data_IF_124474382928
#
_entry.id   IF_124474382928
#
_cell.length_a   1.000
_cell.length_b   1.000
_cell.length_c   1.000
_cell.angle_alpha   90.00
_cell.angle_beta   90.00
_cell.angle_gamma   90.00
#
_symmetry.space_group_name_H-M   'P 1'
#
loop_
_entity.id
_entity.type
_entity.pdbx_description
1 polymer ?
#
# COMPACT_ATOMS: atom_id res chain seq x y z
N UNK A 1 12.21 3.97 -18.33
CA UNK A 1 12.34 4.95 -17.28
C UNK A 1 13.42 4.61 -16.23
N UNK A 2 14.07 3.57 -15.52
CA UNK A 2 15.12 3.58 -15.00
C UNK A 2 16.61 4.42 -15.12
N UNK A 3 16.86 4.17 -16.86
CA UNK A 3 18.20 5.21 -17.22
C UNK A 3 18.01 6.43 -17.86
N UNK A 4 16.48 6.44 -18.43
CA UNK A 4 16.31 7.69 -18.65
C UNK A 4 16.21 9.42 -17.36
N UNK A 5 16.22 8.82 -16.05
CA UNK A 5 16.74 9.75 -14.84
C UNK A 5 18.16 9.82 -14.69
N UNK A 6 18.98 8.52 -14.75
CA UNK A 6 20.20 8.96 -14.73
C UNK A 6 20.66 9.91 -15.99
N UNK A 7 20.45 9.67 -16.59
CA UNK A 7 21.11 10.81 -17.93
C UNK A 7 20.75 12.09 -18.15
N UNK A 8 19.42 11.95 -17.81
CA UNK A 8 18.86 13.37 -17.10
C UNK A 8 19.34 14.26 -16.32
N UNK A 9 19.19 13.20 -14.88
CA UNK A 9 20.09 14.06 -13.50
C UNK A 9 22.03 14.15 -13.85
N UNK A 10 22.64 13.46 -14.60
CA UNK A 10 23.67 13.97 -14.81
C UNK A 10 23.70 15.03 -15.42
N UNK A 11 23.29 15.30 -16.73
CA UNK A 11 23.26 16.47 -17.43
C UNK A 11 23.25 17.64 -16.87
N UNK A 12 22.15 17.58 -16.27
CA UNK A 12 21.64 18.35 -15.26
C UNK A 12 22.65 19.01 -14.27
N UNK A 13 23.44 18.05 -13.60
CA UNK A 13 24.24 18.38 -12.80
C UNK A 13 25.84 18.92 -13.52
N UNK A 14 26.20 18.37 -14.81
CA UNK A 14 27.22 19.18 -15.69
C UNK A 14 26.82 20.46 -15.96
N UNK A 15 25.62 20.65 -16.32
CA UNK A 15 24.95 22.09 -16.43
C UNK A 15 25.02 22.85 -15.51
N UNK A 16 24.78 22.83 -14.34
CA UNK A 16 25.15 23.41 -12.79
C UNK A 16 26.72 23.54 -12.90
N UNK A 17 27.18 22.81 -13.24
CA UNK A 17 28.76 23.10 -12.57
C UNK A 17 29.86 24.05 -13.79
N UNK A 18 29.23 23.66 -15.14
CA UNK A 18 29.76 24.42 -16.05
C UNK A 18 29.27 25.97 -16.18
N UNK A 19 27.79 26.37 -15.50
CA UNK A 19 27.07 27.47 -15.82
C UNK A 19 27.42 28.30 -14.75
N UNK A 20 28.25 27.61 -13.34
CA UNK A 20 28.43 28.19 -12.26
C UNK A 20 26.68 28.18 -11.75
N UNK A 21 27.13 28.62 -10.17
CA UNK A 21 25.94 28.87 -9.48
C UNK A 21 24.95 30.30 -9.51
N UNK A 22 23.98 30.38 -9.89
CA UNK A 22 22.78 31.22 -9.56
C UNK A 22 21.90 31.02 -9.00
N UNK A 23 21.63 31.46 -8.05
CA UNK A 23 20.47 31.54 -6.44
C UNK A 23 19.40 31.39 -7.29
N UNK A 24 19.09 31.49 -8.37
CA UNK A 24 17.78 31.62 -9.17
C UNK A 24 18.02 30.38 -9.91
N UNK A 25 18.76 29.41 -9.87
CA UNK A 25 18.46 28.10 -10.11
C UNK A 25 17.26 26.85 -9.42
N UNK A 26 16.37 26.35 -10.86
CA UNK A 26 15.48 25.21 -10.12
C UNK A 26 16.51 24.17 -9.14
N UNK A 27 15.64 23.58 -8.09
CA UNK A 27 16.73 22.33 -7.44
C UNK A 27 16.62 21.42 -8.81
N UNK A 28 17.58 20.37 -8.65
CA UNK A 28 17.66 19.88 -9.50
C UNK A 28 17.17 18.49 -9.57
N UNK A 29 16.55 17.64 -10.08
CA UNK A 29 15.70 16.69 -9.98
C UNK A 29 17.20 15.91 -10.20
N UNK A 30 17.29 14.22 -9.06
CA UNK A 30 17.68 13.17 -8.49
C UNK A 30 17.59 11.95 -9.47
N UNK A 31 16.22 11.60 -8.86
CA UNK A 31 15.38 10.82 -9.40
C UNK A 31 13.92 10.65 -9.11
N UNK A 32 12.86 9.62 -9.20
CA UNK A 32 11.63 9.67 -8.46
C UNK A 32 12.53 8.24 -7.77
N UNK A 33 11.16 8.76 -6.93
CA UNK A 33 11.77 8.39 -4.87
C UNK A 33 11.60 6.12 -5.21
N UNK A 34 12.81 5.98 -5.35
CA UNK A 34 13.47 4.25 -5.74
C UNK A 34 12.55 3.45 -4.45
N UNK A 35 12.09 2.07 -5.22
CA UNK A 35 11.18 1.09 -4.42
C UNK A 35 12.23 0.89 -3.11
N UNK A 36 13.79 1.21 -2.66
CA UNK A 36 14.18 0.68 -1.74
C UNK A 36 13.91 1.95 -0.58
N UNK A 37 13.54 2.93 -0.92
CA UNK A 37 12.98 3.97 -0.03
C UNK A 37 11.80 4.00 0.07
N UNK A 38 10.83 3.26 -1.10
CA UNK A 38 9.62 3.39 -0.86
C UNK A 38 8.98 2.28 0.17
N UNK A 39 9.32 1.20 -0.19
CA UNK A 39 9.61 0.23 1.14
C UNK A 39 10.11 0.45 2.44
N UNK A 40 10.49 1.36 2.93
CA UNK A 40 10.14 1.83 4.47
C UNK A 40 9.55 2.93 4.57
N UNK A 41 8.39 3.47 4.01
CA UNK A 41 7.72 4.32 3.82
C UNK A 41 7.84 5.63 3.17
N UNK A 42 8.53 6.01 2.49
CA UNK A 42 8.74 7.37 1.70
C UNK A 42 7.38 7.24 0.56
N UNK A 43 7.24 8.26 0.46
CA UNK A 43 5.95 8.23 -0.37
C UNK A 43 6.36 8.16 -1.63
N UNK A 44 6.19 8.45 -2.96
CA UNK A 44 6.42 8.35 -4.26
C UNK A 44 6.05 9.46 -4.68
N UNK A 45 7.66 10.30 -4.57
CA UNK A 45 7.50 11.67 -4.83
C UNK A 45 8.95 12.10 -5.03
N UNK A 46 8.97 13.00 -6.29
CA UNK A 46 10.27 13.05 -6.61
C UNK A 46 11.02 13.71 -5.64
N UNK A 47 12.73 12.94 -6.22
CA UNK A 47 13.62 13.25 -4.55
C UNK A 47 14.39 14.75 -5.61
N UNK A 48 14.88 15.46 -5.26
CA UNK A 48 15.73 17.06 -5.49
C UNK A 48 16.91 16.91 -4.62
N UNK A 49 17.58 18.13 -5.05
CA UNK A 49 18.92 18.61 -4.52
C UNK A 49 18.72 20.10 -4.72
N UNK A 50 18.92 20.87 -3.98
CA UNK A 50 19.32 22.78 -4.05
C UNK A 50 20.54 23.27 -4.69
N UNK A 51 20.56 22.97 -5.73
CA UNK A 51 22.15 23.77 -5.87
C UNK A 51 23.10 24.61 -5.09
N UNK A 52 22.32 25.40 -4.38
CA UNK A 52 23.02 25.36 -2.93
C UNK A 52 23.82 24.66 -1.79
N UNK A 53 22.94 23.75 -1.78
CA UNK A 53 23.59 22.35 -1.06
C UNK A 53 24.58 21.57 -1.86
N UNK A 54 24.79 21.18 -3.61
CA UNK A 54 25.50 20.60 -4.33
C UNK A 54 26.78 21.74 -3.89
N UNK A 55 27.09 22.91 -3.95
CA UNK A 55 27.76 24.20 -3.77
C UNK A 55 28.73 23.57 -2.34
N UNK A 56 27.83 23.48 -1.42
CA UNK A 56 27.98 23.45 -0.23
C UNK A 56 29.12 22.13 0.17
N UNK A 57 28.69 21.30 -0.69
CA UNK A 57 29.03 19.73 -0.29
C UNK A 57 30.79 19.77 -1.47
N UNK A 58 30.69 20.17 -2.40
CA UNK A 58 31.41 19.91 -3.44
C UNK A 58 32.68 21.01 -3.25
N UNK A 59 32.05 22.38 -2.76
CA UNK A 59 33.27 23.54 -2.96
C UNK A 59 33.61 23.81 -1.80
N UNK A 60 32.85 23.61 -0.21
CA UNK A 60 33.10 24.29 0.82
C UNK A 60 33.60 22.88 2.15
N UNK A 61 32.23 22.06 2.26
CA UNK A 61 32.56 21.10 3.32
C UNK A 61 33.23 19.36 2.65
N UNK A 62 32.86 18.66 1.42
CA UNK A 62 33.18 17.63 1.33
C UNK A 62 33.73 17.87 0.00
N UNK A 63 35.26 18.30 -0.28
CA UNK A 63 35.48 18.38 -1.79
C UNK A 63 35.81 16.56 -2.24
N UNK A 64 35.85 16.24 -1.23
CA UNK A 64 36.17 14.45 -1.69
C UNK A 64 34.97 14.15 -2.43
N UNK A 65 33.73 14.44 -2.29
CA UNK A 65 32.70 14.41 -3.07
C UNK A 65 32.76 15.13 -4.51
N UNK A 66 33.09 14.62 -5.57
CA UNK A 66 33.32 15.14 -7.29
C UNK A 66 32.33 14.56 -7.88
N UNK A 67 31.94 15.50 -8.71
CA UNK A 67 30.67 15.32 -10.02
C UNK A 67 30.67 14.15 -10.33
N UNK A 68 31.97 13.47 -10.54
CA UNK A 68 31.45 11.66 -11.40
C UNK A 68 30.96 10.80 -9.99
N UNK A 69 31.45 11.32 -9.00
CA UNK A 69 30.80 10.55 -7.54
C UNK A 69 29.11 10.90 -7.89
N UNK A 70 28.59 12.09 -8.13
CA UNK A 70 27.20 12.98 -7.37
C UNK A 70 26.45 11.95 -8.93
N UNK A 71 27.18 11.72 -10.11
CA UNK A 71 26.43 10.98 -11.27
C UNK A 71 25.60 9.72 -11.12
N UNK A 72 26.51 8.85 -10.04
CA UNK A 72 26.52 7.32 -9.62
C UNK A 72 25.48 7.49 -8.39
N UNK A 73 25.08 8.39 -7.78
CA UNK A 73 24.13 8.65 -6.84
C UNK A 73 22.78 8.00 -7.01
N UNK A 74 22.10 8.16 -7.50
CA UNK A 74 20.84 7.59 -8.38
C UNK A 74 20.58 5.82 -7.98
N UNK A 75 21.84 5.53 -9.07
CA UNK A 75 21.90 4.24 -8.98
C UNK A 75 22.49 3.92 -7.45
N UNK A 76 23.19 4.43 -6.88
CA UNK A 76 23.56 3.65 -5.32
C UNK A 76 22.37 3.81 -4.63
N UNK A 77 21.12 4.90 -4.97
CA UNK A 77 20.28 5.48 -3.78
C UNK A 77 18.24 3.62 -4.24
N UNK A 78 18.69 3.34 -5.46
CA UNK A 78 18.33 2.34 -5.70
C UNK A 78 18.58 1.19 -5.31
N UNK A 79 19.81 1.17 -4.33
CA UNK A 79 20.39 -0.35 -3.71
C UNK A 79 20.82 -0.05 -2.60
N UNK A 80 20.90 0.79 -1.48
CA UNK A 80 21.70 0.99 -0.55
C UNK A 80 22.21 0.10 0.43
N UNK A 81 23.13 0.60 1.17
CA UNK A 81 23.72 -0.13 2.22
C UNK A 81 22.75 -0.63 3.21
N UNK A 82 22.34 0.66 3.64
CA UNK A 82 21.49 0.90 5.01
C UNK A 82 20.76 2.48 4.97
N UNK A 83 19.48 1.77 5.56
CA UNK A 83 18.85 3.08 5.44
C UNK A 83 17.94 3.14 7.32
N UNK A 84 18.51 4.41 7.72
CA UNK A 84 18.42 4.99 8.81
C UNK A 84 17.35 5.86 9.20
N UNK A 85 16.87 5.94 10.35
CA UNK A 85 16.08 7.42 11.06
C UNK A 85 17.46 7.88 11.07
N UNK A 86 17.23 9.27 11.41
CA UNK A 86 18.19 10.68 11.69
C UNK A 86 18.15 10.47 13.15
N UNK A 87 19.63 10.42 13.92
CA UNK A 87 19.90 10.62 15.07
C UNK A 87 18.96 12.52 15.93
N UNK A 88 19.55 13.04 14.91
CA UNK A 88 19.05 14.60 15.23
C UNK A 88 17.70 15.14 14.99
N UNK A 89 17.19 14.25 14.01
CA UNK A 89 15.38 15.01 13.05
C UNK A 89 14.79 13.45 13.00
N UNK A 90 14.35 13.39 13.79
CA UNK A 90 13.24 12.09 14.01
C UNK A 90 12.47 11.97 12.51
N UNK A 91 12.20 13.37 12.00
CA UNK A 91 11.48 13.13 10.82
C UNK A 91 12.30 12.81 9.16
N UNK A 92 13.60 12.70 9.69
CA UNK A 92 14.11 12.83 8.33
C UNK A 92 15.19 11.05 8.37
N UNK A 93 14.91 11.12 7.19
CA UNK A 93 15.90 9.52 6.86
C UNK A 93 17.12 9.30 6.19
N UNK A 94 18.30 8.99 6.92
CA UNK A 94 19.60 8.92 6.04
C UNK A 94 19.77 7.62 4.80
N UNK A 95 20.30 7.45 3.73
CA UNK A 95 20.77 6.35 2.85
C UNK A 95 22.12 6.70 3.31
N UNK A 96 22.85 5.55 3.70
CA UNK A 96 24.23 4.86 3.65
C UNK A 96 24.45 3.98 2.27
N UNK A 97 25.28 4.38 1.48
CA UNK A 97 25.38 4.06 0.38
C UNK A 97 26.96 3.23 0.28
N UNK A 98 26.82 2.28 -0.38
CA UNK A 98 28.19 1.65 -0.95
C UNK A 98 29.26 2.02 -1.71
N UNK A 99 28.41 3.56 -2.51
CA UNK A 99 29.32 4.69 -2.94
C UNK A 99 30.07 4.76 -1.96
N UNK A 100 31.31 5.35 -2.03
CA UNK A 100 32.70 5.90 -1.72
C UNK A 100 32.75 7.38 -1.95
N UNK A 101 33.50 8.13 -1.65
CA UNK A 101 34.29 8.96 -2.00
C UNK A 101 35.62 8.89 -1.98
N UNK A 102 36.23 9.92 -3.23
CA UNK A 102 38.01 9.94 -3.21
C UNK A 102 38.90 9.70 -2.20
N UNK A 103 38.30 9.61 -0.94
CA UNK A 103 39.29 8.95 -0.02
C UNK A 103 38.66 7.63 0.81
N UNK A 104 38.24 6.52 -0.01
CA UNK A 104 37.62 5.19 0.03
C UNK A 104 36.62 4.96 1.25
N UNK A 105 35.77 6.35 1.69
CA UNK A 105 34.85 6.17 2.53
C UNK A 105 33.37 5.93 2.30
N UNK A 106 32.70 5.58 2.90
CA UNK A 106 31.25 5.16 2.24
C UNK A 106 30.48 6.87 2.35
N UNK A 107 29.52 6.88 1.73
CA UNK A 107 28.71 8.46 1.59
C UNK A 107 27.60 8.00 2.21
N UNK A 108 26.73 9.00 2.90
CA UNK A 108 25.83 9.13 3.61
C UNK A 108 24.82 10.31 2.92
N UNK A 109 23.53 10.15 3.07
CA UNK A 109 22.48 10.76 2.00
C UNK A 109 21.45 11.26 3.15
N UNK A 110 21.55 12.45 3.57
CA UNK A 110 19.91 12.39 4.89
C UNK A 110 19.09 13.63 3.83
N UNK A 111 17.91 13.03 3.79
CA UNK A 111 16.96 12.88 3.77
C UNK A 111 15.78 14.16 4.21
N UNK A 112 15.08 15.33 3.67
CA UNK A 112 14.08 15.89 4.42
C UNK A 112 12.49 15.63 3.68
N UNK A 113 11.45 14.70 4.24
CA UNK A 113 10.54 14.47 3.50
C UNK A 113 9.94 15.52 3.58
N UNK A 114 8.59 14.99 2.54
CA UNK A 114 7.35 15.65 2.48
C UNK A 114 7.40 16.95 2.46
N UNK A 115 8.46 17.72 1.85
CA UNK A 115 8.93 19.29 2.17
C UNK A 115 7.66 19.92 1.00
N UNK A 116 6.65 20.86 1.66
CA UNK A 116 6.24 21.85 0.60
C UNK A 116 7.09 23.01 0.36
N UNK A 117 7.71 23.01 -0.77
CA UNK A 117 8.31 23.88 -1.77
C UNK A 117 7.44 24.91 -2.09
N UNK A 118 7.47 26.43 -2.46
CA UNK A 118 6.70 27.13 -3.36
C UNK A 118 6.40 26.87 -4.79
N UNK A 119 7.26 25.68 -5.10
CA UNK A 119 6.63 25.14 -6.49
C UNK A 119 5.38 23.24 -6.35
N UNK A 120 6.16 22.55 -5.25
CA UNK A 120 5.55 21.52 -5.08
C UNK A 120 5.74 20.72 -3.55
N UNK A 121 5.32 19.89 -3.67
CA UNK A 121 5.73 18.83 -2.40
C UNK A 121 6.53 17.63 -2.55
N UNK A 122 7.85 17.48 -2.20
CA UNK A 122 8.94 16.64 -2.46
C UNK A 122 9.62 16.36 -1.34
N UNK A 123 10.57 15.03 -2.07
CA UNK A 123 11.67 14.44 -0.99
C UNK A 123 13.00 15.73 -1.46
N UNK A 124 13.66 16.15 -0.51
CA UNK A 124 14.74 16.88 -0.56
C UNK A 124 15.80 16.04 -0.13
N UNK A 125 17.07 16.12 -0.53
CA UNK A 125 18.92 15.56 -0.31
C UNK A 125 18.98 16.51 0.70
N UNK A 126 19.18 16.68 1.91
CA UNK A 126 19.74 17.89 2.58
C UNK A 126 21.28 17.99 3.09
N UNK A 127 22.33 17.13 2.03
CA UNK A 127 23.60 17.22 2.23
C UNK A 127 23.71 15.72 1.36
N UNK A 128 25.03 15.68 1.23
CA UNK A 128 25.82 14.49 0.86
C UNK A 128 27.26 14.45 1.65
N UNK A 129 27.70 13.50 1.98
CA UNK A 129 29.04 13.59 2.85
C UNK A 129 29.25 11.84 2.87
N UNK A 130 30.59 11.47 3.31
CA UNK A 130 31.01 10.86 3.93
C UNK A 130 31.54 11.01 5.16
N UNK A 131 30.79 9.62 5.95
CA UNK A 131 30.89 9.37 7.76
C UNK A 131 31.63 9.13 8.04
N UNK A 132 32.70 9.92 8.14
CA UNK A 132 34.24 9.72 8.23
C UNK A 132 34.70 10.30 9.85
N UNK A 133 35.87 9.57 10.16
CA UNK A 133 36.98 10.14 11.38
C UNK A 133 38.46 10.02 11.34
N UNK A 134 39.12 11.20 10.53
CA UNK A 134 40.05 10.81 10.20
C UNK A 134 40.79 10.42 9.06
N UNK A 135 39.72 10.15 7.91
CA UNK A 135 39.61 10.04 6.19
C UNK A 135 39.76 8.28 6.47
N UNK A 136 38.67 8.11 7.66
CA UNK A 136 38.37 6.69 7.72
C UNK A 136 36.77 6.18 8.30
N UNK A 137 36.24 5.42 8.07
CA UNK A 137 34.78 5.33 7.93
C UNK A 137 34.40 5.62 9.52
N UNK A 138 33.44 6.10 10.47
CA UNK A 138 33.60 6.46 11.70
C UNK A 138 32.31 5.18 12.15
N UNK A 139 32.81 3.76 12.09
CA UNK A 139 31.46 2.70 12.32
C UNK A 139 31.21 2.91 13.73
N UNK A 140 31.66 3.45 14.55
CA UNK A 140 30.75 3.93 15.93
C UNK A 140 29.58 4.02 15.92
N UNK A 141 29.18 5.13 14.86
CA UNK A 141 27.99 6.09 14.21
C UNK A 141 26.95 4.56 13.98
N UNK A 142 27.57 4.04 12.92
CA UNK A 142 26.36 3.19 12.87
C UNK A 142 26.32 2.32 13.39
N UNK A 143 26.89 1.45 14.60
CA UNK A 143 26.82 0.62 15.58
C UNK A 143 25.91 1.20 16.58
N UNK A 144 26.17 3.09 16.79
CA UNK A 144 24.94 3.64 17.67
C UNK A 144 23.82 3.31 16.90
N UNK A 145 23.73 3.73 15.41
CA UNK A 145 22.87 3.66 15.15
C UNK A 145 21.29 2.56 15.40
N UNK A 146 22.41 1.75 15.12
CA UNK A 146 22.06 -0.10 14.93
C UNK A 146 21.50 -0.02 16.71
N UNK A 147 21.84 -0.08 17.55
CA UNK A 147 21.75 -0.33 19.36
C UNK A 147 20.67 0.60 19.32
N UNK A 148 20.14 1.69 19.02
CA UNK A 148 19.22 2.81 18.94
C UNK A 148 18.14 2.91 18.38
N UNK A 149 17.92 1.33 17.75
CA UNK A 149 17.16 0.71 17.01
C UNK A 149 16.40 1.85 15.43
N UNK A 150 17.48 2.50 15.07
CA UNK A 150 17.30 3.20 14.56
C UNK A 150 17.51 3.01 12.71
N UNK A 151 17.87 1.90 12.12
CA UNK A 151 17.85 0.86 11.38
C UNK A 151 16.61 0.50 10.71
N UNK A 152 16.41 0.57 9.79
CA UNK A 152 15.02 0.47 8.75
C UNK A 152 15.37 -0.80 7.74
N UNK A 153 16.42 -0.55 6.77
CA UNK A 153 16.57 -1.50 5.92
C UNK A 153 18.13 -1.61 5.89
N UNK A 154 18.68 -2.94 5.68
CA UNK A 154 19.99 -3.29 5.72
C UNK A 154 20.25 -4.31 4.29
N UNK A 155 21.37 -3.77 3.37
CA UNK A 155 21.14 -4.72 2.11
C UNK A 155 22.61 -6.24 3.12
N UNK A 156 22.12 -7.05 3.30
CA UNK A 156 22.54 -7.91 4.52
C UNK A 156 24.42 -8.13 3.78
N UNK A 157 24.67 -8.67 2.81
CA UNK A 157 26.06 -8.36 1.83
C UNK A 157 26.89 -7.30 2.47
N UNK A 158 26.45 -6.06 1.70
CA UNK A 158 26.84 -4.69 2.14
C UNK A 158 27.01 -4.31 3.24
N UNK A 159 25.95 -4.53 4.28
CA UNK A 159 26.11 -4.47 5.69
C UNK A 159 26.99 -4.87 6.57
N UNK A 160 27.79 -6.40 6.04
CA UNK A 160 28.19 -7.27 7.12
C UNK A 160 29.73 -7.34 6.35
N UNK A 161 29.71 -7.22 5.23
CA UNK A 161 31.12 -6.71 4.52
C UNK A 161 31.59 -5.47 5.10
N UNK A 162 31.26 -4.05 5.36
CA UNK A 162 31.52 -2.91 5.78
C UNK A 162 31.74 -2.97 7.24
N UNK A 163 30.92 -3.52 7.72
CA UNK A 163 30.99 -3.86 9.20
C UNK A 163 31.97 -4.85 9.88
N UNK A 164 32.28 -5.69 9.22
CA UNK A 164 33.83 -6.76 9.18
C UNK A 164 34.37 -6.39 9.34
N UNK A 165 34.54 -4.88 8.31
CA UNK A 165 36.02 -4.06 8.42
C UNK A 165 36.54 -3.81 9.22
N UNK A 166 35.46 -3.27 10.85
CA UNK A 166 35.38 -2.98 11.83
C UNK A 166 35.86 -3.74 13.17
N UNK A 167 36.07 -4.84 12.66
CA UNK A 167 35.97 -6.03 13.44
C UNK A 167 34.70 -6.26 14.27
N UNK A 168 33.24 -6.07 13.68
CA UNK A 168 31.59 -6.19 14.23
C UNK A 168 31.20 -7.06 13.37
N UNK A 169 30.24 -7.87 13.72
CA UNK A 169 29.73 -8.60 13.45
C UNK A 169 28.34 -8.15 13.82
N UNK A 170 27.85 -7.93 12.11
CA UNK A 170 26.01 -7.19 11.88
C UNK A 170 25.31 -7.63 12.81
N UNK A 171 24.58 -7.63 13.54
CA UNK A 171 23.63 -8.22 14.05
C UNK A 171 22.00 -8.56 13.12
N UNK A 172 21.73 -9.35 13.04
CA UNK A 172 21.04 -10.21 11.62
C UNK A 172 19.56 -10.57 12.26
N UNK A 173 19.65 -10.34 13.92
CA UNK A 173 18.28 -11.37 14.37
C UNK A 173 17.51 -10.53 14.30
N UNK A 174 16.22 -11.16 14.49
CA UNK A 174 15.24 -10.00 14.76
C UNK A 174 14.88 -9.76 16.47
N UNK A 175 14.76 -8.68 16.50
CA UNK A 175 14.67 -8.12 18.20
C UNK A 175 13.17 -8.24 18.61
N UNK A 176 13.15 -9.40 19.75
CA UNK A 176 11.97 -9.58 19.85
C UNK A 176 11.58 -9.38 21.17
N UNK A 177 11.07 -7.82 21.06
CA UNK A 177 10.51 -7.50 22.46
C UNK A 177 8.88 -7.72 22.55
N UNK A 178 8.85 -8.29 24.26
CA UNK A 178 7.75 -9.37 23.81
C UNK A 178 6.24 -8.52 23.61
N UNK A 179 5.93 -7.86 22.69
CA UNK A 179 4.61 -7.07 22.33
C UNK A 179 4.43 -7.06 21.02
N UNK A 180 5.94 -6.27 20.32
CA UNK A 180 5.69 -6.18 18.61
C UNK A 180 7.23 -6.82 18.15
N UNK A 181 7.50 -7.56 16.92
CA UNK A 181 8.19 -8.26 15.95
C UNK A 181 8.68 -7.02 15.68
N UNK A 182 10.32 -6.16 15.86
CA UNK A 182 10.77 -5.31 15.08
C UNK A 182 11.39 -6.22 14.02
N UNK A 183 11.02 -6.14 12.58
CA UNK A 183 11.69 -6.96 11.74
C UNK A 183 12.49 -5.45 10.89
N UNK A 184 13.71 -5.06 10.72
CA UNK A 184 14.92 -4.39 9.64
C UNK A 184 14.47 -5.60 8.29
N UNK A 185 13.86 -4.19 7.63
CA UNK A 185 13.69 -4.84 6.17
C UNK A 185 15.21 -5.21 5.05
N UNK A 186 15.04 -6.16 4.31
CA UNK A 186 15.95 -6.58 3.80
C UNK A 186 16.16 -6.61 2.27
N UNK A 187 17.20 -7.15 1.54
CA UNK A 187 17.25 -6.96 0.16
C UNK A 187 16.07 -8.44 -0.29
N UNK A 188 15.70 -9.07 0.46
CA UNK A 188 14.78 -10.04 -0.25
C UNK A 188 13.58 -9.49 -0.39
N UNK A 189 13.07 -8.68 1.16
CA UNK A 189 11.98 -7.69 0.90
C UNK A 189 11.74 -6.92 -0.05
N UNK A 190 12.73 -6.12 -0.46
CA UNK A 190 13.11 -5.24 -1.59
C UNK A 190 12.74 -5.97 -3.12
N UNK A 191 13.35 -6.98 -2.81
CA UNK A 191 12.86 -7.66 -4.09
C UNK A 191 11.13 -8.44 -4.05
N UNK A 192 10.76 -8.85 -3.37
CA UNK A 192 9.36 -9.11 -3.10
C UNK A 192 8.44 -7.66 -3.27
N UNK A 193 9.12 -6.70 -3.18
CA UNK A 193 8.12 -5.08 -3.20
C UNK A 193 7.95 -5.44 -4.25
N UNK A 194 9.35 -4.83 -5.30
CA UNK A 194 9.34 -4.85 -6.37
C UNK A 194 8.45 -5.64 -7.51
N UNK A 195 8.76 -7.02 -7.24
CA UNK A 195 7.62 -7.95 -7.95
C UNK A 195 6.24 -7.34 -7.79
N UNK A 196 6.11 -7.20 -6.30
CA UNK A 196 4.60 -7.03 -6.18
C UNK A 196 3.70 -5.60 -6.91
N UNK A 197 4.99 -4.53 -7.31
CA UNK A 197 4.62 -3.50 -7.70
C UNK A 197 4.47 -3.88 -9.19
N UNK A 198 5.61 -4.78 -9.56
CA UNK A 198 5.59 -4.72 -10.90
C UNK A 198 4.29 -5.69 -11.48
N UNK A 199 3.92 -6.98 -10.71
CA UNK A 199 2.76 -7.74 -10.67
C UNK A 199 1.57 -6.46 -10.72
N UNK A 200 1.44 -5.65 -9.91
CA UNK A 200 0.12 -4.52 -9.82
C UNK A 200 0.02 -3.74 -10.70
N UNK A 201 0.92 -3.48 -11.85
CA UNK A 201 1.33 -3.03 -12.87
C UNK A 201 0.78 -3.95 -14.56
N UNK A 202 1.21 -5.00 -14.33
CA UNK A 202 0.68 -6.38 -15.22
C UNK A 202 -0.51 -6.11 -15.07
N UNK A 203 -1.60 -6.44 -14.02
CA UNK A 203 -2.19 -6.64 -13.64
C UNK A 203 -3.84 -5.94 -14.18
N UNK A 204 -2.97 -4.74 -13.76
CA UNK A 204 -3.91 -3.56 -14.63
C UNK A 204 -3.64 -3.52 -15.45
N UNK A 205 -2.89 -3.92 -16.13
CA UNK A 205 -2.78 -3.94 -18.04
C UNK A 205 -3.54 -4.81 -18.07
N UNK A 206 -3.65 -6.25 -17.68
CA UNK A 206 -4.36 -7.80 -17.64
C UNK A 206 -6.12 -7.34 -17.42
N UNK A 207 -6.40 -6.22 -16.73
CA UNK A 207 -7.65 -6.00 -16.36
C UNK A 207 -8.24 -5.19 -17.49
N UNK A 208 -7.28 -3.74 -17.76
CA UNK A 208 -7.65 -3.35 -18.76
C UNK A 208 -8.18 -3.96 -20.18
N UNK A 209 -7.53 -5.01 -20.71
CA UNK A 209 -7.33 -6.00 -22.12
C UNK A 209 -9.01 -6.39 -22.10
N UNK A 210 -8.78 -6.84 -20.90
CA UNK A 210 -10.44 -7.64 -20.26
C UNK A 210 -11.83 -7.24 -20.49
N UNK A 211 -11.43 -5.99 -19.98
CA UNK A 211 -12.98 -4.93 -20.17
C UNK A 211 -12.84 -4.46 -21.76
N UNK A 212 -11.47 -4.22 -22.36
CA UNK A 212 -12.34 -3.86 -23.64
C UNK A 212 -12.32 -5.13 -24.78
N UNK A 213 -12.55 -6.29 -24.13
CA UNK A 213 -12.43 -7.10 -24.91
C UNK A 213 -14.24 -8.10 -24.61
N UNK A 214 -14.40 -7.18 -23.20
CA UNK A 214 -16.03 -7.97 -22.91
C UNK A 214 -16.69 -7.03 -23.61
N UNK A 215 -16.27 -5.46 -23.57
CA UNK A 215 -16.86 -4.27 -23.75
C UNK A 215 -17.07 -4.39 -25.77
N UNK A 216 -16.27 -5.46 -26.20
CA UNK A 216 -16.04 -5.68 -27.95
C UNK A 216 -17.34 -7.24 -27.81
N UNK A 217 -17.16 -7.95 -26.61
CA UNK A 217 -18.36 -9.59 -26.81
C UNK A 217 -19.57 -8.69 -26.32
N UNK A 218 -20.68 -7.53 -26.91
CA UNK A 218 -21.97 -7.07 -26.69
C UNK A 218 -22.40 -6.35 -25.84
N UNK A 219 -22.82 -5.31 -25.78
CA UNK A 219 -23.35 -4.66 -24.97
C UNK A 219 -25.09 -5.17 -25.07
N UNK A 220 -25.18 -6.48 -25.75
CA UNK A 220 -26.88 -6.84 -25.20
C UNK A 220 -26.66 -8.02 -24.31
N UNK A 221 -25.92 -8.17 -23.92
CA UNK A 221 -26.28 -9.64 -23.23
C UNK A 221 -26.22 -9.58 -21.73
N UNK A 222 -25.58 -7.92 -21.17
CA UNK A 222 -25.47 -7.56 -20.42
C UNK A 222 -26.47 -7.22 -19.06
N UNK A 223 -27.01 -7.41 -18.05
CA UNK A 223 -27.66 -6.55 -16.89
C UNK A 223 -26.67 -5.02 -16.95
N UNK A 224 -28.08 -3.94 -16.80
CA UNK A 224 -27.89 -2.50 -17.33
C UNK A 224 -26.55 -1.82 -16.37
N UNK A 225 -26.32 -2.74 -14.88
CA UNK A 225 -25.28 -2.23 -14.18
C UNK A 225 -23.65 -2.59 -14.68
N UNK A 226 -24.05 -4.28 -15.21
CA UNK A 226 -22.58 -4.45 -15.64
C UNK A 226 -22.27 -3.45 -17.14
N UNK A 227 -23.37 -3.37 -18.08
CA UNK A 227 -22.87 -2.22 -18.67
C UNK A 227 -22.12 -0.82 -18.68
N UNK A 228 -22.89 -0.12 -17.33
CA UNK A 228 -22.31 0.79 -16.73
C UNK A 228 -21.23 0.80 -16.07
N UNK A 229 -20.86 -0.66 -15.57
CA UNK A 229 -19.78 -0.92 -14.89
C UNK A 229 -18.62 -0.68 -15.88
N UNK A 230 -18.80 -1.74 -17.00
CA UNK A 230 -17.57 -1.30 -18.44
C UNK A 230 -17.63 0.14 -19.10
N UNK A 231 -18.29 0.64 -19.10
CA UNK A 231 -18.06 2.13 -19.45
C UNK A 231 -17.63 3.04 -18.42
N UNK A 232 -17.83 3.15 -17.07
CA UNK A 232 -17.00 3.71 -15.65
C UNK A 232 -15.75 3.26 -15.58
N UNK A 233 -15.42 1.65 -16.04
CA UNK A 233 -14.04 1.42 -16.60
C UNK A 233 -13.07 1.99 -17.15
N UNK A 234 -13.70 1.74 -18.55
CA UNK A 234 -13.28 2.27 -19.75
C UNK A 234 -12.67 3.58 -19.86
N UNK A 235 -13.71 4.96 -19.04
CA UNK A 235 -13.55 6.10 -18.68
C UNK A 235 -12.34 6.49 -18.07
N UNK A 236 -12.38 5.80 -17.00
CA UNK A 236 -10.99 5.54 -15.85
C UNK A 236 -9.57 4.98 -16.39
N UNK A 237 -9.66 3.93 -17.53
CA UNK A 237 -8.62 4.04 -18.09
C UNK A 237 -8.05 5.06 -19.16
N UNK A 238 -9.26 5.93 -19.78
CA UNK A 238 -8.50 6.78 -20.50
C UNK A 238 -8.03 8.30 -20.00
N UNK A 239 -8.67 8.27 -18.43
CA UNK A 239 -7.94 9.45 -18.03
C UNK A 239 -6.95 9.14 -16.95
N UNK A 240 -6.24 7.60 -16.92
CA UNK A 240 -5.03 7.26 -16.38
C UNK A 240 -4.20 7.16 -17.69
N UNK A 241 -4.89 7.02 -18.78
CA UNK A 241 -3.63 6.80 -19.83
C UNK A 241 -3.50 8.76 -20.65
N UNK A 242 -4.25 9.82 -20.64
CA UNK A 242 -4.37 11.08 -20.90
C UNK A 242 -3.70 11.45 -19.13
N UNK A 243 -3.88 11.24 -18.08
CA UNK A 243 -2.57 11.50 -16.83
C UNK A 243 -1.23 10.83 -17.47
N UNK A 244 -0.71 9.96 -17.59
CA UNK A 244 0.53 9.13 -17.83
C UNK A 244 0.83 10.05 -19.32
N UNK A 245 0.15 10.52 -20.48
CA UNK A 245 0.33 10.63 -21.58
C UNK A 245 0.86 12.03 -21.31
N UNK A 246 -0.03 12.92 -20.94
CA UNK A 246 0.48 14.90 -20.34
C UNK A 246 2.09 14.51 -19.48
N UNK A 247 2.22 13.53 -18.67
CA UNK A 247 3.06 13.32 -18.14
C UNK A 247 4.80 13.36 -18.86
N UNK A 248 4.54 12.95 -20.21
CA UNK A 248 5.61 12.64 -21.06
C UNK A 248 5.65 14.07 -21.49
N UNK A 249 4.57 14.91 -21.32
CA UNK A 249 5.54 16.61 -22.11
C UNK A 249 5.65 17.52 -21.26
N UNK A 250 5.30 17.63 -20.22
CA UNK A 250 5.42 18.21 -19.07
C UNK A 250 6.64 18.05 -18.32
N UNK A 251 7.33 19.13 -17.42
CA UNK A 251 8.99 19.11 -16.73
C UNK A 251 8.47 17.79 -16.14
N UNK A 252 9.43 17.28 -15.91
CA UNK A 252 10.52 16.10 -15.33
C UNK A 252 9.40 15.71 -14.12
N UNK A 253 9.42 16.71 -13.58
CA UNK A 253 9.01 17.34 -12.03
C UNK A 253 7.18 16.96 -12.05
N UNK A 254 6.63 17.19 -13.16
CA UNK A 254 5.12 17.48 -13.11
C UNK A 254 4.62 16.25 -13.69
N UNK A 255 5.71 15.69 -14.43
CA UNK A 255 5.65 13.58 -15.08
C UNK A 255 5.36 12.84 -14.19
N UNK A 256 6.02 13.11 -12.90
CA UNK A 256 6.74 12.14 -12.02
C UNK A 256 5.46 12.21 -11.02
N UNK A 257 4.90 13.20 -10.79
CA UNK A 257 3.94 13.42 -9.92
C UNK A 257 2.38 12.64 -10.16
N UNK A 258 2.37 13.35 -11.71
CA UNK A 258 1.56 12.61 -12.12
C UNK A 258 1.70 10.92 -12.57
N UNK A 259 2.17 10.37 -12.51
CA UNK A 259 2.88 9.10 -13.16
C UNK A 259 2.63 8.21 -11.57
N UNK A 260 3.05 8.87 -10.69
CA UNK A 260 2.84 8.62 -8.72
C UNK A 260 1.12 8.58 -8.72
N UNK A 261 0.63 10.04 -9.13
CA UNK A 261 -0.78 9.73 -8.88
C UNK A 261 -1.39 8.56 -9.27
N UNK A 262 -1.46 8.50 -10.74
CA UNK A 262 -1.64 7.33 -12.19
C UNK A 262 -1.59 5.92 -11.13
N UNK A 263 -0.42 5.55 -11.09
CA UNK A 263 0.21 4.45 -10.16
C UNK A 263 -0.96 4.43 -8.66
N UNK A 264 -0.72 5.21 -7.95
CA UNK A 264 -1.87 5.21 -6.63
C UNK A 264 -2.97 4.97 -6.94
N UNK A 265 -3.72 5.98 -7.94
CA UNK A 265 -5.17 5.69 -8.13
C UNK A 265 -5.39 4.04 -9.28
N UNK A 266 -4.86 3.81 -9.77
CA UNK A 266 -4.66 2.30 -10.17
C UNK A 266 -4.42 1.07 -9.32
N UNK A 267 -3.85 1.78 -7.89
CA UNK A 267 -4.03 0.72 -7.07
C UNK A 267 -4.86 0.15 -5.94
N UNK A 268 -5.05 1.25 -5.75
CA UNK A 268 -6.61 1.78 -5.02
C UNK A 268 -7.82 1.47 -6.38
N UNK A 269 -8.15 1.32 -7.37
CA UNK A 269 -8.85 0.73 -8.39
C UNK A 269 -8.96 -1.06 -7.95
N UNK A 270 -7.78 -1.11 -8.75
CA UNK A 270 -7.39 -2.96 -8.27
C UNK A 270 -7.92 -3.46 -7.41
N UNK A 271 -7.27 -2.90 -5.84
CA UNK A 271 -7.59 -3.93 -4.36
C UNK A 271 -9.37 -3.62 -4.57
N UNK A 272 -9.82 -2.56 -5.23
CA UNK A 272 -11.47 -2.40 -5.17
C UNK A 272 -12.08 -3.92 -6.17
N UNK A 273 -11.65 -3.94 -7.54
CA UNK A 273 -11.65 -5.03 -8.35
C UNK A 273 -11.49 -6.52 -7.94
N UNK A 274 -10.43 -6.37 -7.20
CA UNK A 274 -10.05 -7.72 -6.69
C UNK A 274 -10.82 -8.35 -5.53
N UNK A 275 -11.36 -7.60 -4.52
CA UNK A 275 -12.11 -7.68 -3.42
C UNK A 275 -13.51 -8.07 -3.49
N UNK A 276 -13.82 -7.37 -4.86
CA UNK A 276 -15.50 -7.80 -5.39
C UNK A 276 -16.28 -8.84 -5.77
N UNK A 277 -15.08 -10.01 -5.72
CA UNK A 277 -16.06 -11.26 -5.69
C UNK A 277 -16.05 -12.10 -4.22
N UNK A 278 -15.04 -11.69 -3.27
CA UNK A 278 -15.86 -11.96 -2.04
C UNK A 278 -16.80 -10.98 -1.03
N UNK A 279 -17.10 -9.75 -1.75
CA UNK A 279 -17.94 -9.36 -1.13
C UNK A 279 -19.05 -9.84 -2.18
N UNK A 280 -19.84 -9.70 -3.58
CA UNK A 280 -20.77 -10.72 -3.96
C UNK A 280 -20.50 -11.99 -3.09
N UNK A 281 -20.03 -12.92 -3.43
CA UNK A 281 -20.08 -14.29 -2.58
C UNK A 281 -20.98 -14.02 -0.73
N UNK A 282 -20.12 -13.25 -0.03
CA UNK A 282 -20.52 -12.93 1.16
C UNK A 282 -22.09 -12.22 0.79
N UNK A 283 -22.81 -11.10 -0.09
CA UNK A 283 -23.83 -11.05 -0.13
C UNK A 283 -24.33 -11.99 -0.61
N UNK A 284 -24.24 -13.43 -1.18
CA UNK A 284 -25.12 -14.22 -1.70
C UNK A 284 -25.55 -15.36 -0.45
N UNK A 285 -24.28 -15.48 -0.08
CA UNK A 285 -24.51 -16.22 0.74
C UNK A 285 -25.55 -16.08 2.09
N UNK A 286 -25.08 -14.81 2.29
CA UNK A 286 -25.79 -13.83 3.62
C UNK A 286 -27.99 -13.85 2.71
N UNK A 287 -28.09 -13.62 1.72
CA UNK A 287 -29.20 -13.86 1.45
C UNK A 287 -30.52 -15.40 1.06
N UNK A 288 -29.20 -16.08 0.82
CA UNK A 288 -29.73 -17.62 0.61
C UNK A 288 -30.16 -17.79 2.54
N UNK A 289 -29.06 -17.26 3.21
CA UNK A 289 -29.60 -17.62 4.65
C UNK A 289 -31.16 -16.81 5.24
N UNK A 290 -31.12 -15.62 4.55
CA UNK A 290 -32.13 -15.10 4.94
C UNK A 290 -33.78 -15.42 4.46
N UNK A 291 -33.68 -16.49 3.05
CA UNK A 291 -34.67 -16.55 2.59
C UNK A 291 -34.80 -17.98 2.94
N UNK A 292 -33.98 -18.79 3.62
CA UNK A 292 -33.91 -20.02 4.30
C UNK A 292 -35.02 -19.97 5.44
N UNK A 293 -34.00 -18.84 6.09
CA UNK A 293 -35.43 -18.37 7.56
C UNK A 293 -37.08 -17.71 7.06
N UNK A 294 -36.64 -17.12 6.41
CA UNK A 294 -38.18 -16.64 5.81
C UNK A 294 -39.31 -17.43 5.69
N UNK A 295 -38.71 -18.47 4.88
CA UNK A 295 -39.68 -20.32 4.75
C UNK A 295 -39.39 -20.66 5.35
N UNK A 296 -38.42 -21.24 6.97
CA UNK A 296 -38.80 -21.84 7.70
C UNK A 296 -39.87 -20.90 8.87
N UNK A 297 -39.44 -19.84 8.84
CA UNK A 297 -40.74 -19.25 10.08
C UNK A 297 -42.30 -19.48 9.59
N UNK A 298 -42.33 -19.66 7.92
CA UNK A 298 -43.71 -19.38 7.67
C UNK A 298 -44.04 -20.89 7.84
N UNK A 299 -42.92 -21.80 7.69
CA UNK A 299 -43.69 -23.43 8.34
C UNK A 299 -43.88 -23.25 9.80
N UNK A 300 -43.27 -22.76 10.60
CA UNK A 300 -43.26 -22.77 12.09
C UNK A 300 -44.77 -22.10 11.97
N UNK A 301 -45.40 -20.68 11.55
CA UNK A 301 -46.44 -19.98 11.67
C UNK A 301 -47.69 -20.91 11.26
N UNK A 302 -47.63 -22.00 10.35
CA UNK A 302 -48.49 -23.00 9.81
C UNK A 302 -48.50 -24.17 11.08
N UNK A 303 -47.30 -24.50 11.76
CA UNK A 303 -47.65 -25.38 12.30
C UNK A 303 -48.32 -25.05 14.19
N UNK A 304 -47.75 -23.61 14.55
CA UNK A 304 -48.68 -22.97 15.22
C UNK A 304 -50.04 -22.59 15.22
N UNK A 305 -50.35 -22.31 13.98
CA UNK A 305 -51.76 -22.84 13.63
C UNK A 305 -52.79 -23.25 13.87
N UNK A 306 -51.79 -24.65 13.01
CA UNK A 306 -52.65 -25.84 13.05
C UNK A 306 -52.77 -26.34 14.55
N UNK A 307 -51.88 -26.56 15.03
CA UNK A 307 -51.37 -26.44 16.76
C UNK A 307 -53.29 -26.08 17.38
N UNK A 308 -53.33 -24.72 17.28
CA UNK A 308 -54.27 -23.85 18.02
C UNK A 308 -55.83 -24.46 17.53
N UNK A 309 -55.24 -24.75 16.29
CA UNK A 309 -57.03 -25.25 15.37
C UNK A 309 -57.45 -26.87 15.91
N UNK A 310 -56.29 -27.98 16.39
CA UNK A 310 -56.55 -29.01 16.92
C UNK A 310 -56.97 -28.61 18.34
N UNK A 311 -56.61 -28.14 19.05
CA UNK A 311 -56.84 -27.69 20.59
C UNK A 311 -58.29 -27.07 20.46
N UNK A 312 -58.93 -26.25 19.79
CA UNK A 312 -60.03 -25.76 19.55
C UNK A 312 -60.95 -26.74 19.40
N UNK A 313 -60.68 -27.74 18.50
CA UNK A 313 -61.78 -28.92 17.92
C UNK A 313 -61.51 -29.75 18.85
N UNK A 314 -60.99 -30.05 19.82
CA UNK A 314 -60.73 -30.85 20.68
C UNK A 314 -61.46 -30.61 21.88
N UNK A 315 -61.53 -29.26 22.11
CA UNK A 315 -62.36 -28.64 23.10
C UNK A 315 -63.78 -28.50 22.67
N UNK A 316 -64.21 -28.76 21.44
CA UNK A 316 -65.45 -28.59 20.77
C UNK A 316 -66.08 -30.28 20.91
N UNK A 317 -65.42 -30.84 20.94
CA UNK A 317 -65.49 -32.33 20.77
C UNK A 317 -66.22 -33.01 22.14
N UNK A 318 -65.50 -32.42 23.23
CA UNK A 318 -65.51 -32.76 24.50
C UNK A 318 -66.48 -31.77 25.31
N UNK A 319 -66.91 -30.52 24.89
CA UNK A 319 -68.18 -30.03 25.02
C UNK A 319 -69.52 -31.05 24.28
N UNK A 320 -69.43 -31.45 23.38
CA UNK A 320 -70.58 -31.90 22.53
C UNK A 320 -70.40 -33.17 23.30
N UNK A 321 -69.84 -34.39 23.75
CA UNK A 321 -69.97 -35.14 24.45
C UNK A 321 -70.07 -34.91 26.22
N UNK A 322 -69.88 -33.72 26.79
CA UNK A 322 -70.87 -33.43 27.57
C UNK A 322 -72.47 -33.28 27.51
N UNK A 323 -72.29 -32.46 26.82
CA UNK A 323 -74.51 -32.39 26.48
C UNK A 323 -74.71 -33.26 25.65
N UNK A 324 -74.22 -34.44 25.17
CA UNK A 324 -74.50 -35.73 24.98
C UNK A 324 -75.14 -36.67 26.59
N UNK A 325 -73.95 -36.17 27.36
CA UNK A 325 -74.45 -37.18 28.58
C UNK A 325 -75.10 -36.22 29.53
N UNK A 326 -75.48 -35.23 29.87
CA UNK A 326 -76.36 -34.68 30.02
C UNK A 326 -77.51 -34.57 30.06
N UNK A 327 -77.76 -34.96 28.70
CA UNK A 327 -79.08 -35.49 27.87
C UNK A 327 -79.76 -36.37 28.25
N UNK A 328 -78.90 -37.22 28.30
CA UNK A 328 -79.06 -39.06 28.42
C UNK A 328 -79.37 -38.96 30.39
N UNK A 329 -78.56 -38.16 31.41
CA UNK A 329 -79.13 -38.29 32.42
C UNK A 329 -80.33 -37.77 32.75
N UNK A 330 -80.88 -36.58 31.80
CA UNK A 330 -82.41 -35.60 32.28
C UNK A 330 -83.49 -36.97 31.78
N UNK A 331 -83.03 -37.61 30.32
CA UNK A 331 -84.31 -38.35 29.94
C UNK A 331 -84.00 -39.48 30.68
N UNK A 332 -82.95 -39.99 32.09
CA UNK A 332 -83.29 -40.84 32.70
C UNK A 332 -83.85 -40.94 33.82
N UNK A 333 -83.70 -39.71 34.37
CA UNK A 333 -84.38 -38.95 35.67
C UNK A 333 -86.15 -38.60 35.53
N UNK A 334 -86.34 -38.47 33.96
CA UNK A 334 -87.66 -37.90 34.00
C UNK A 334 -88.39 -39.63 33.73
N UNK A 335 -88.03 -40.77 33.31
CA UNK A 335 -88.09 -42.06 32.99
C UNK A 335 -88.54 -42.56 34.60
N UNK A 336 -87.68 -42.04 35.75
CA UNK A 336 -87.63 -42.93 37.09
C UNK A 336 -88.67 -41.93 37.16
N UNK A 337 -89.03 -40.58 37.10
CA UNK A 337 -89.61 -39.86 37.91
C UNK A 337 -91.34 -40.25 37.52
N UNK A 338 -91.89 -40.69 36.06
CA UNK A 338 -93.05 -40.99 35.70
C UNK A 338 -93.06 -42.51 36.24
N UNK A 339 -92.43 -43.49 36.82
CA UNK A 339 -92.30 -45.14 37.53
C UNK A 339 -92.77 -44.50 38.87
N UNK A 340 -92.40 -43.60 39.29
CA UNK A 340 -92.58 -43.66 40.99
C UNK A 340 -94.19 -42.78 41.22
#
# INVERSE_FOLDING_TARGET
MKKLDDDAFAKDLEAWENNGYSYGHPPIRVMQTPYSLQLIGMKDLPIYIDPSKLSEVMRRNHREITLEILKQLPQALRDPMMILKSKTHSERIVASLSLKDTSGVEIIVPFALDKPKAWKQANVITSIYAKERNGRPRYSWYIDCIKEELLLYAHREKAAQFLTSAGVQFPMEEQTNGFLTYRIKDENDLVKYKKEKERLISSMQGIRERIEELGRETQSQFPEEFARCLSVSEEFFAALDDLRGEATTQSHDIGDEMLAASHTAAEEAYYSIKLAPTKVRTHLDRCAHDAVRDVLSAVADSFVYHTMAVEHRHAEILKAENHTKDAVQETKEQREEKTR
#
